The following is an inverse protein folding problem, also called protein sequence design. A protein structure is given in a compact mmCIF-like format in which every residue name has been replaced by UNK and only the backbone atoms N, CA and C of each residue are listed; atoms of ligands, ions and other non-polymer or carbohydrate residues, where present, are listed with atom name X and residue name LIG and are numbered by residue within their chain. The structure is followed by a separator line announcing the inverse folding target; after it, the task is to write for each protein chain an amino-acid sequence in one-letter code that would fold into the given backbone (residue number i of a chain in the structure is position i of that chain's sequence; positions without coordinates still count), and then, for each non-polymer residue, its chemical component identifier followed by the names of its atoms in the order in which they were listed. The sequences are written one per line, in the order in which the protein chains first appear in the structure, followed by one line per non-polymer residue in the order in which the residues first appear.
data_IF_878327166238
#
_entry.id   IF_878327166238
#
_cell.length_a   1.000
_cell.length_b   1.000
_cell.length_c   1.000
_cell.angle_alpha   90.00
_cell.angle_beta   90.00
_cell.angle_gamma   90.00
#
_symmetry.space_group_name_H-M   'P 1'
#
loop_
_entity.id
_entity.type
_entity.pdbx_description
1 polymer ?
#
# COMPACT_ATOMS: atom_id res chain seq x y z
N UNK A 1 17.13 -50.85 -28.57
CA UNK A 1 17.88 -49.33 -29.99
C UNK A 1 17.13 -48.94 -30.52
N UNK A 2 15.98 -49.12 -31.60
CA UNK A 2 15.76 -47.68 -32.15
C UNK A 2 15.16 -46.99 -31.01
N UNK A 3 14.19 -46.86 -30.06
CA UNK A 3 13.56 -45.78 -29.31
C UNK A 3 14.32 -45.14 -28.17
N UNK A 4 15.52 -45.95 -28.36
CA UNK A 4 16.91 -45.07 -27.46
C UNK A 4 17.58 -43.86 -28.39
N UNK A 5 17.90 -44.38 -29.21
CA UNK A 5 18.36 -43.61 -30.20
C UNK A 5 17.08 -42.46 -31.06
N UNK A 6 15.67 -42.66 -30.68
CA UNK A 6 14.76 -41.63 -30.84
C UNK A 6 14.60 -40.42 -29.52
N UNK A 7 14.79 -41.36 -28.27
CA UNK A 7 14.94 -40.69 -26.93
C UNK A 7 16.57 -39.55 -26.97
N UNK A 8 17.57 -40.08 -27.37
CA UNK A 8 18.41 -39.05 -27.63
C UNK A 8 18.30 -37.60 -28.27
N UNK A 9 17.46 -38.19 -29.67
CA UNK A 9 17.49 -36.99 -30.18
C UNK A 9 16.44 -36.02 -29.77
N UNK A 10 15.68 -36.61 -29.13
CA UNK A 10 14.15 -35.82 -28.56
C UNK A 10 15.02 -35.12 -27.06
N UNK A 11 16.22 -35.40 -26.46
CA UNK A 11 16.95 -34.49 -25.52
C UNK A 11 17.61 -33.45 -26.40
N UNK A 12 18.05 -34.19 -27.27
CA UNK A 12 18.88 -33.10 -28.17
C UNK A 12 18.14 -31.96 -28.67
N UNK A 13 16.71 -32.09 -28.82
CA UNK A 13 15.85 -31.30 -29.33
C UNK A 13 15.20 -30.57 -27.99
N UNK A 14 15.12 -30.94 -26.90
CA UNK A 14 14.57 -30.02 -25.85
C UNK A 14 15.61 -29.43 -25.34
N UNK A 15 17.86 -29.71 -25.52
CA UNK A 15 18.67 -29.09 -25.16
C UNK A 15 18.28 -27.58 -25.95
N UNK A 16 17.57 -27.89 -27.09
CA UNK A 16 17.69 -26.67 -28.12
C UNK A 16 16.54 -25.90 -27.83
N UNK A 17 15.53 -26.29 -26.82
CA UNK A 17 14.57 -25.55 -26.56
C UNK A 17 14.96 -24.70 -25.38
N UNK A 18 15.76 -25.70 -24.10
CA UNK A 18 16.06 -24.82 -23.43
C UNK A 18 17.08 -23.81 -23.70
N UNK A 19 17.73 -23.83 -24.39
CA UNK A 19 18.81 -22.76 -24.77
C UNK A 19 18.04 -21.17 -25.28
N UNK A 20 17.27 -21.29 -26.40
CA UNK A 20 16.11 -20.75 -26.69
C UNK A 20 15.69 -19.80 -25.20
N UNK A 21 15.00 -20.59 -24.43
CA UNK A 21 14.49 -20.26 -23.02
C UNK A 21 15.91 -19.32 -23.00
N UNK A 22 16.52 -20.08 -22.68
CA UNK A 22 17.68 -19.21 -21.67
C UNK A 22 18.11 -17.69 -22.35
N UNK A 23 17.98 -17.70 -23.75
CA UNK A 23 18.28 -16.34 -24.26
C UNK A 23 17.06 -15.02 -24.15
N UNK A 24 16.10 -15.98 -24.24
CA UNK A 24 14.72 -15.12 -23.73
C UNK A 24 14.13 -14.96 -22.76
N UNK A 25 14.75 -15.51 -21.22
CA UNK A 25 14.57 -14.65 -20.09
C UNK A 25 15.99 -13.90 -20.10
N UNK A 26 17.34 -14.17 -20.69
CA UNK A 26 18.00 -13.00 -20.36
C UNK A 26 17.41 -11.88 -21.59
N UNK A 27 17.02 -11.91 -22.31
CA UNK A 27 16.88 -10.52 -23.25
C UNK A 27 15.35 -10.00 -21.99
N UNK A 28 14.54 -10.62 -22.08
CA UNK A 28 13.38 -10.15 -20.96
C UNK A 28 14.27 -9.73 -19.83
N UNK A 29 14.87 -9.76 -19.18
CA UNK A 29 15.31 -9.33 -17.86
C UNK A 29 16.15 -7.92 -18.44
N UNK A 30 17.26 -7.90 -19.50
CA UNK A 30 17.44 -6.31 -20.07
C UNK A 30 16.60 -5.53 -20.29
N UNK A 31 15.22 -6.16 -20.93
CA UNK A 31 14.13 -5.31 -21.49
C UNK A 31 13.33 -4.84 -19.92
N UNK A 32 13.21 -5.64 -18.92
CA UNK A 32 12.97 -5.02 -17.44
C UNK A 32 13.35 -3.64 -16.93
N UNK A 33 15.02 -4.08 -17.38
CA UNK A 33 16.11 -3.03 -15.96
C UNK A 33 16.03 -1.91 -17.37
N UNK A 34 15.62 -2.28 -18.46
CA UNK A 34 15.32 -0.89 -19.03
C UNK A 34 14.67 0.17 -19.20
N UNK A 35 13.49 -0.41 -19.09
CA UNK A 35 12.04 0.09 -19.14
C UNK A 35 12.10 0.40 -17.48
N UNK A 36 12.26 -0.06 -16.83
CA UNK A 36 12.19 0.12 -15.25
C UNK A 36 13.52 1.35 -14.95
N UNK A 37 14.28 1.71 -15.75
CA UNK A 37 15.31 2.87 -15.85
C UNK A 37 14.71 3.97 -16.07
N UNK A 38 13.96 3.55 -17.09
CA UNK A 38 12.59 4.52 -18.09
C UNK A 38 11.69 5.28 -16.99
N UNK A 39 11.33 4.04 -16.77
CA UNK A 39 9.95 4.77 -15.56
C UNK A 39 10.81 5.56 -14.43
N UNK A 40 11.85 5.18 -13.65
CA UNK A 40 12.38 5.57 -12.36
C UNK A 40 12.49 7.26 -12.22
N UNK A 41 12.82 8.28 -13.39
CA UNK A 41 12.68 9.56 -13.30
C UNK A 41 11.35 10.22 -13.74
N UNK A 42 10.32 9.08 -14.08
CA UNK A 42 8.62 9.83 -14.16
C UNK A 42 8.43 9.72 -12.39
N UNK A 43 8.36 8.61 -11.83
CA UNK A 43 8.20 8.13 -10.45
C UNK A 43 8.39 9.35 -9.36
N UNK A 44 9.82 9.81 -9.71
CA UNK A 44 10.70 11.18 -9.13
C UNK A 44 9.30 12.43 -9.46
N UNK A 45 9.52 12.41 -10.59
CA UNK A 45 8.58 13.78 -11.06
C UNK A 45 6.86 13.37 -10.02
N UNK A 46 6.60 12.70 -9.90
CA UNK A 46 5.28 12.16 -9.22
C UNK A 46 5.27 12.52 -7.98
N UNK A 47 5.97 12.17 -7.38
CA UNK A 47 6.51 12.23 -6.37
C UNK A 47 6.74 14.10 -5.32
N UNK A 48 7.20 14.29 -6.48
CA UNK A 48 7.52 16.23 -6.38
C UNK A 48 6.07 16.96 -6.96
N UNK A 49 5.56 16.75 -7.59
CA UNK A 49 3.82 16.96 -7.50
C UNK A 49 3.22 16.51 -6.49
N UNK A 50 3.27 15.27 -6.15
CA UNK A 50 2.29 14.82 -4.81
C UNK A 50 2.89 15.32 -3.87
N UNK A 51 4.25 15.97 -3.18
CA UNK A 51 4.69 16.56 -2.01
C UNK A 51 4.84 18.24 -2.26
N UNK A 52 3.92 18.55 -3.17
CA UNK A 52 3.95 20.01 -3.64
C UNK A 52 5.80 20.65 -3.43
N UNK A 53 6.75 19.51 -4.15
CA UNK A 53 7.84 20.07 -4.25
C UNK A 53 8.04 21.21 -5.01
N UNK A 54 7.13 21.13 -6.37
CA UNK A 54 7.06 21.58 -7.85
C UNK A 54 5.54 22.47 -7.80
N UNK A 55 4.98 22.99 -7.32
CA UNK A 55 3.70 24.05 -7.27
C UNK A 55 4.39 25.28 -7.51
N UNK A 56 5.02 25.49 -7.42
CA UNK A 56 5.12 27.16 -8.21
C UNK A 56 5.19 26.67 -9.28
N UNK A 57 6.24 25.28 -10.25
CA UNK A 57 6.31 25.66 -11.39
C UNK A 57 5.02 25.13 -12.16
N UNK A 58 4.09 24.12 -11.64
CA UNK A 58 2.99 23.76 -12.23
C UNK A 58 2.32 25.41 -12.23
N UNK A 59 2.35 25.52 -11.44
CA UNK A 59 0.77 26.81 -11.14
C UNK A 59 1.66 27.65 -12.16
N UNK A 60 2.54 28.17 -12.23
CA UNK A 60 3.03 29.35 -13.28
C UNK A 60 3.31 28.70 -14.52
N UNK A 61 3.47 27.43 -15.29
CA UNK A 61 3.18 26.28 -16.22
C UNK A 61 1.65 26.26 -16.51
N UNK A 62 0.75 26.56 -15.90
CA UNK A 62 -0.98 26.56 -16.06
C UNK A 62 -1.49 27.55 -15.74
N UNK A 63 -0.76 28.48 -15.70
CA UNK A 63 -1.92 30.01 -15.28
C UNK A 63 -3.24 30.16 -16.36
N UNK A 64 -2.98 29.96 -17.41
CA UNK A 64 -4.11 30.13 -18.63
C UNK A 64 -5.15 29.40 -18.03
N UNK A 65 -4.59 28.11 -17.19
CA UNK A 65 -5.79 26.70 -16.95
C UNK A 65 -6.37 27.54 -15.56
N UNK A 66 -5.77 27.89 -14.50
CA UNK A 66 -5.56 28.13 -13.33
C UNK A 66 -6.56 29.39 -13.38
N UNK A 67 -6.53 30.36 -14.41
CA UNK A 67 -6.96 31.91 -14.42
C UNK A 67 -9.13 31.63 -15.02
N UNK A 68 -8.75 30.86 -15.97
CA UNK A 68 -10.07 29.92 -16.98
C UNK A 68 -10.74 29.16 -15.15
N UNK A 69 -10.14 28.31 -14.33
CA UNK A 69 -10.82 27.41 -12.96
C UNK A 69 -11.53 28.80 -12.37
N UNK A 70 -10.51 29.57 -11.88
CA UNK A 70 -10.89 31.03 -11.46
C UNK A 70 -12.43 31.95 -11.65
N UNK A 71 -11.85 31.70 -12.96
CA UNK A 71 -13.60 32.60 -13.58
C UNK A 71 -14.81 31.36 -13.26
N UNK A 72 -14.92 29.86 -13.47
CA UNK A 72 -15.93 29.38 -13.74
C UNK A 72 -16.41 29.13 -11.96
N UNK A 73 -15.35 29.12 -10.83
CA UNK A 73 -15.74 29.21 -9.08
C UNK A 73 -16.08 30.41 -9.03
N UNK A 74 -16.06 32.05 -9.75
CA UNK A 74 -16.95 32.55 -9.50
C UNK A 74 -18.17 32.74 -9.80
N UNK A 75 -18.65 32.04 -11.15
CA UNK A 75 -19.33 32.06 -11.39
C UNK A 75 -20.20 31.28 -10.40
N UNK A 76 -20.03 30.00 -10.44
CA UNK A 76 -20.99 29.12 -9.61
C UNK A 76 -21.10 29.61 -8.75
N UNK A 77 -20.12 30.14 -7.59
CA UNK A 77 -20.37 30.81 -6.32
C UNK A 77 -22.02 32.13 -5.98
N UNK A 78 -21.39 32.72 -7.54
CA UNK A 78 -22.64 33.70 -8.25
C UNK A 78 -23.94 33.13 -8.12
N UNK A 79 -24.21 31.94 -8.88
CA UNK A 79 -25.04 31.36 -9.15
C UNK A 79 -25.86 30.30 -7.82
N UNK A 80 -24.85 30.13 -7.09
CA UNK A 80 -25.57 29.23 -5.66
C UNK A 80 -26.43 31.03 -4.48
N UNK A 81 -26.06 31.78 -4.92
CA UNK A 81 -26.61 33.06 -4.25
C UNK A 81 -27.83 32.97 -4.34
N UNK A 82 -29.05 32.57 -3.36
CA UNK A 82 -30.70 32.52 -3.77
C UNK A 82 -31.05 33.68 -3.58
N UNK A 83 -31.91 34.60 -4.75
CA UNK A 83 -32.12 35.86 -4.59
C UNK A 83 -33.24 36.20 -3.27
N UNK A 84 -33.67 35.10 -2.65
CA UNK A 84 -34.58 35.03 -1.64
C UNK A 84 -34.15 35.56 -0.01
N UNK A 85 -32.74 35.34 -0.02
CA UNK A 85 -31.95 35.43 1.51
C UNK A 85 -31.94 37.02 1.36
N UNK A 86 -32.33 38.21 0.97
CA UNK A 86 -32.31 39.44 1.79
C UNK A 86 -33.03 39.99 2.83
N UNK A 87 -32.78 38.89 4.07
CA UNK A 87 -33.04 39.42 5.04
C UNK A 87 -31.64 39.79 5.68
N UNK A 88 -31.56 40.83 6.13
CA UNK A 88 -30.94 41.82 6.99
C UNK A 88 -30.39 41.11 8.23
N UNK A 89 -29.29 40.24 8.19
CA UNK A 89 -28.29 39.81 8.98
C UNK A 89 -26.73 40.49 9.38
N UNK A 90 -26.62 41.02 9.53
CA UNK A 90 -25.68 42.09 9.93
C UNK A 90 -24.54 41.07 10.45
N UNK A 91 -24.04 39.88 9.99
CA UNK A 91 -22.82 38.40 10.12
C UNK A 91 -22.21 38.80 9.27
N UNK A 92 -21.41 39.80 10.26
CA UNK A 92 -19.60 39.66 10.42
C UNK A 92 -19.31 38.29 10.12
N UNK A 93 -19.59 37.06 10.76
CA UNK A 93 -19.17 35.85 10.66
C UNK A 93 -18.77 35.24 9.89
N UNK A 94 -20.10 34.72 8.65
CA UNK A 94 -20.04 34.40 7.05
C UNK A 94 -18.97 34.98 6.22
N UNK A 95 -18.59 36.20 6.74
CA UNK A 95 -17.02 37.22 5.74
C UNK A 95 -16.23 36.72 6.38
N UNK A 96 -15.97 36.17 7.47
CA UNK A 96 -14.90 36.06 8.22
C UNK A 96 -14.40 34.37 8.12
N UNK A 97 -15.51 33.73 7.83
CA UNK A 97 -15.02 32.26 7.75
C UNK A 97 -15.04 32.33 6.12
N UNK A 98 -15.72 32.69 4.90
CA UNK A 98 -15.33 33.01 3.59
C UNK A 98 -13.52 33.26 3.58
N UNK A 99 -13.27 34.06 4.31
CA UNK A 99 -11.55 34.70 4.25
C UNK A 99 -10.67 33.22 5.07
N UNK A 100 -11.45 33.29 5.97
CA UNK A 100 -10.24 31.96 6.47
C UNK A 100 -10.62 30.86 5.75
N UNK A 101 -11.64 30.63 4.86
CA UNK A 101 -11.59 29.44 4.44
C UNK A 101 -10.38 29.36 2.85
N UNK A 102 -10.74 30.91 2.37
CA UNK A 102 -9.56 31.22 1.13
C UNK A 102 -8.08 31.04 1.36
N UNK A 103 -8.08 32.08 2.51
CA UNK A 103 -6.47 31.63 3.22
C UNK A 103 -6.04 30.44 3.52
N UNK A 104 -7.19 29.41 3.97
CA UNK A 104 -6.88 27.87 3.80
C UNK A 104 -6.34 27.53 2.87
N UNK A 105 -6.84 27.84 1.50
CA UNK A 105 -6.93 27.01 0.50
C UNK A 105 -4.99 27.78 -0.75
N UNK A 106 -5.14 28.83 0.02
CA UNK A 106 -3.73 29.28 -0.64
C UNK A 106 -2.63 28.34 0.12
N UNK A 107 -2.93 27.85 1.19
CA UNK A 107 -1.50 26.67 1.59
C UNK A 107 -1.94 25.36 1.33
N UNK A 108 -2.61 24.98 0.51
CA UNK A 108 -2.61 23.09 0.42
C UNK A 108 -1.69 22.97 -0.71
N UNK A 109 -0.39 22.28 -0.03
CA UNK A 109 0.63 22.05 -0.56
C UNK A 109 0.36 20.82 -1.14
N UNK A 110 0.94 20.59 -2.55
CA UNK A 110 0.75 19.01 -3.20
C UNK A 110 -0.63 18.64 -3.65
N UNK A 111 -0.17 17.11 -3.55
CA UNK A 111 -1.92 16.58 -3.55
C UNK A 111 -1.83 15.54 -2.01
N UNK A 112 -2.62 16.10 -1.54
CA UNK A 112 -3.24 15.68 0.03
C UNK A 112 -4.01 14.85 -0.10
N UNK A 113 -3.27 13.27 0.65
CA UNK A 113 -3.83 12.12 0.69
C UNK A 113 -3.66 11.48 -0.05
N UNK A 114 -3.19 11.61 -1.38
CA UNK A 114 -2.96 10.93 -2.60
C UNK A 114 -2.82 9.37 -2.75
N UNK A 115 -1.84 8.71 -1.52
CA UNK A 115 -1.74 7.23 -1.34
C UNK A 115 -2.80 6.84 -0.87
N UNK A 116 -3.32 7.01 0.52
CA UNK A 116 -4.02 6.59 0.80
C UNK A 116 -5.06 6.24 0.39
N UNK A 117 -5.93 7.31 -0.46
CA UNK A 117 -6.72 7.32 -1.64
C UNK A 117 -6.70 6.17 -2.28
N UNK A 118 -5.67 6.27 -3.51
CA UNK A 118 -5.04 5.21 -4.02
C UNK A 118 -4.92 3.66 -3.63
N UNK A 119 -4.56 3.59 -2.26
CA UNK A 119 -4.62 2.26 -1.45
C UNK A 119 -5.98 1.92 -1.18
N UNK A 120 -7.00 2.91 -1.04
CA UNK A 120 -8.45 2.74 -0.70
C UNK A 120 -9.30 2.14 -1.74
N UNK A 121 -9.06 2.71 -3.27
CA UNK A 121 -9.21 2.15 -4.29
C UNK A 121 -8.76 1.19 -4.53
N UNK A 122 -7.80 0.30 -4.62
CA UNK A 122 -6.90 -1.01 -4.82
C UNK A 122 -7.69 -1.99 -3.61
N UNK A 123 -8.60 -2.49 -4.84
CA UNK A 123 -9.63 -3.73 -3.53
C UNK A 123 -9.06 -4.44 -2.53
N UNK A 124 -7.31 -5.21 -3.23
CA UNK A 124 -6.19 -6.01 -2.65
C UNK A 124 -5.86 -5.35 -1.47
N UNK A 125 -5.35 -4.27 -1.52
CA UNK A 125 -4.91 -3.16 -0.47
C UNK A 125 -6.11 -2.48 0.65
N UNK A 126 -7.29 -2.17 0.11
CA UNK A 126 -8.55 -1.44 1.04
C UNK A 126 -8.88 -2.29 2.09
N UNK A 127 -9.01 -3.35 2.10
CA UNK A 127 -9.30 -4.37 3.10
C UNK A 127 -8.44 -4.25 3.88
N UNK A 128 -6.77 -4.05 3.87
CA UNK A 128 -6.23 -4.09 5.20
C UNK A 128 -6.13 -2.41 6.07
N UNK A 129 -6.74 -1.52 5.22
CA UNK A 129 -6.65 -0.49 6.04
C UNK A 129 -7.96 -0.43 6.59
N UNK A 130 -7.88 0.37 8.19
CA UNK A 130 -8.56 0.66 9.01
C UNK A 130 -8.87 1.98 9.11
N UNK A 131 -9.79 2.82 9.91
CA UNK A 131 -10.11 4.32 9.95
C UNK A 131 -8.87 4.59 11.11
N UNK A 132 -7.99 3.93 11.89
CA UNK A 132 -6.95 4.54 12.71
C UNK A 132 -5.73 4.04 11.92
N UNK A 133 -5.68 3.96 10.45
CA UNK A 133 -4.73 3.73 9.77
C UNK A 133 -4.69 4.91 8.69
N UNK A 134 -5.81 5.98 8.51
CA UNK A 134 -5.99 6.94 7.32
C UNK A 134 -5.09 8.23 7.86
N UNK A 135 -4.89 8.10 9.26
CA UNK A 135 -4.28 9.42 9.61
C UNK A 135 -2.60 9.28 9.64
N UNK A 136 -2.16 8.16 9.70
CA UNK A 136 -1.07 7.64 9.78
C UNK A 136 -0.43 7.37 8.04
N UNK A 137 -1.09 7.08 7.21
CA UNK A 137 -1.07 7.12 5.88
C UNK A 137 -1.19 8.19 4.80
N UNK A 138 -1.82 9.42 5.80
CA UNK A 138 -1.95 11.00 4.94
C UNK A 138 0.11 11.22 5.12
N UNK A 139 0.35 10.69 6.04
CA UNK A 139 1.81 10.75 5.91
C UNK A 139 3.24 10.30 5.07
N UNK A 140 2.00 9.46 4.71
CA UNK A 140 3.14 8.46 3.16
C UNK A 140 3.41 9.56 1.92
N UNK A 141 4.78 10.00 1.60
CA UNK A 141 4.70 10.46 0.48
C UNK A 141 4.96 10.25 -0.50
N UNK A 142 5.56 8.18 -0.58
CA UNK A 142 5.74 7.98 -1.73
C UNK A 142 5.68 6.17 -1.66
N UNK A 143 5.41 5.53 -2.80
CA UNK A 143 5.43 4.03 -2.66
C UNK A 143 6.62 3.55 -3.81
N UNK A 144 7.29 2.59 -3.84
CA UNK A 144 7.86 2.37 -4.56
C UNK A 144 8.41 0.76 -4.70
N UNK A 145 8.35 0.45 -6.03
CA UNK A 145 9.20 -1.41 -6.03
C UNK A 145 10.62 -0.93 -6.68
N UNK A 146 11.59 -1.97 -5.95
CA UNK A 146 12.66 -2.02 -6.29
C UNK A 146 12.71 -4.01 -6.94
N UNK A 147 13.22 -4.14 -8.00
CA UNK A 147 13.57 -4.68 -8.31
C UNK A 147 14.78 -5.61 -8.28
N UNK A 148 14.66 -6.65 -7.57
CA UNK A 148 16.31 -7.65 -7.24
C UNK A 148 16.64 -8.99 -8.19
N UNK A 149 17.87 -8.88 -8.50
CA UNK A 149 18.51 -10.07 -9.67
C UNK A 149 19.36 -10.76 -8.89
N UNK A 150 19.42 -12.24 -9.24
CA UNK A 150 20.24 -13.23 -8.76
C UNK A 150 21.28 -13.15 -9.39
N UNK A 151 22.46 -13.56 -9.59
CA UNK A 151 23.21 -13.91 -10.50
C UNK A 151 24.15 -15.72 -10.04
N UNK A 152 23.83 -16.86 -10.52
CA UNK A 152 23.95 -17.60 -10.80
C UNK A 152 25.68 -18.35 -11.34
N UNK A 153 26.55 -18.23 -10.84
CA UNK A 153 27.97 -19.05 -11.76
C UNK A 153 27.54 -20.53 -11.80
N UNK A 154 27.18 -20.58 -13.15
CA UNK A 154 27.40 -21.80 -13.90
C UNK A 154 28.57 -22.30 -13.58
N UNK A 155 28.74 -23.76 -12.58
CA UNK A 155 29.69 -24.79 -12.62
C UNK A 155 29.64 -25.16 -14.08
N UNK A 156 30.74 -24.82 -14.42
CA UNK A 156 31.00 -25.91 -16.33
C UNK A 156 31.08 -27.16 -15.52
N UNK A 157 30.12 -28.24 -15.92
CA UNK A 157 30.58 -29.76 -15.57
C UNK A 157 31.52 -30.10 -16.84
N UNK A 158 31.96 -29.08 -17.73
CA UNK A 158 33.42 -29.72 -18.49
C UNK A 158 34.69 -29.86 -17.47
N UNK A 159 34.90 -30.12 -16.52
CA UNK A 159 36.08 -30.73 -15.57
C UNK A 159 35.99 -31.78 -15.97
N UNK A 160 36.41 -32.30 -17.66
CA UNK A 160 37.38 -33.43 -17.89
C UNK A 160 38.58 -33.12 -17.25
N UNK A 161 39.47 -33.98 -16.86
CA UNK A 161 40.36 -34.11 -15.81
C UNK A 161 41.58 -34.32 -16.96
N UNK A 162 41.99 -33.36 -18.34
CA UNK A 162 43.14 -33.42 -18.96
C UNK A 162 44.05 -32.32 -19.03
N UNK A 163 44.93 -32.23 -18.25
CA UNK A 163 46.54 -31.57 -17.96
C UNK A 163 46.52 -31.28 -19.40
N UNK A 164 46.37 -29.82 -20.02
CA UNK A 164 47.47 -29.24 -20.56
C UNK A 164 47.42 -27.85 -21.40
N UNK A 165 48.59 -27.04 -21.13
CA UNK A 165 48.72 -25.71 -20.77
C UNK A 165 47.97 -24.75 -22.12
N UNK A 166 48.02 -23.64 -22.05
CA UNK A 166 48.33 -22.32 -22.70
C UNK A 166 47.20 -21.50 -23.65
N UNK A 167 46.81 -20.29 -23.21
CA UNK A 167 46.41 -19.52 -23.97
C UNK A 167 45.62 -19.31 -25.18
N UNK A 168 44.47 -18.78 -24.83
CA UNK A 168 43.90 -17.84 -26.00
C UNK A 168 42.15 -17.47 -25.89
N UNK A 169 42.11 -16.31 -25.55
CA UNK A 169 40.72 -15.77 -25.65
C UNK A 169 39.58 -15.39 -24.55
N UNK A 170 39.24 -15.14 -23.76
CA UNK A 170 37.57 -14.74 -23.22
C UNK A 170 37.00 -15.97 -23.34
N UNK A 171 36.96 -17.08 -22.84
CA UNK A 171 35.50 -17.36 -22.58
C UNK A 171 34.83 -16.92 -21.46
N UNK A 172 34.14 -15.95 -21.61
CA UNK A 172 33.31 -14.76 -20.69
C UNK A 172 32.67 -16.53 -20.18
N UNK A 173 32.88 -16.11 -18.85
CA UNK A 173 31.63 -17.24 -17.67
C UNK A 173 30.53 -16.41 -18.19
N UNK A 174 29.64 -17.40 -18.75
CA UNK A 174 28.11 -17.15 -18.60
C UNK A 174 27.65 -17.44 -17.25
N UNK A 175 27.55 -15.97 -16.50
CA UNK A 175 26.89 -15.93 -15.31
C UNK A 175 25.00 -16.03 -15.89
N UNK A 176 24.70 -16.48 -15.30
CA UNK A 176 23.27 -16.51 -15.40
C UNK A 176 22.23 -15.33 -14.09
N UNK A 177 22.06 -14.74 -15.14
CA UNK A 177 21.20 -13.32 -14.08
C UNK A 177 19.79 -13.70 -14.20
N UNK A 178 19.24 -14.09 -12.69
CA UNK A 178 17.82 -13.88 -13.00
C UNK A 178 16.87 -13.03 -12.01
N UNK A 179 16.08 -12.81 -12.44
CA UNK A 179 14.94 -12.12 -11.72
C UNK A 179 14.44 -12.78 -10.30
N UNK A 180 15.08 -12.59 -9.02
CA UNK A 180 15.29 -13.31 -8.00
C UNK A 180 13.99 -12.51 -6.76
N UNK A 181 13.56 -11.80 -6.73
CA UNK A 181 12.63 -10.91 -6.05
C UNK A 181 12.32 -9.24 -6.67
N UNK A 182 11.79 -8.81 -5.42
CA UNK A 182 11.98 -7.11 -5.12
C UNK A 182 11.39 -6.37 -3.91
N UNK A 183 11.56 -5.24 -3.51
CA UNK A 183 11.18 -4.63 -2.20
C UNK A 183 10.32 -3.38 -2.81
N UNK A 184 9.22 -3.82 -1.65
CA UNK A 184 8.13 -2.46 -1.44
C UNK A 184 9.15 -1.34 -0.21
N UNK A 185 9.17 0.01 -0.95
CA UNK A 185 9.64 0.86 -0.32
C UNK A 185 8.86 2.12 -0.12
N UNK A 186 8.23 2.26 1.01
CA UNK A 186 6.98 3.11 1.91
C UNK A 186 7.70 4.61 2.35
N UNK A 187 7.63 5.80 1.63
CA UNK A 187 8.30 6.54 2.26
C UNK A 187 7.61 7.45 2.98
N UNK A 188 7.77 8.11 3.96
CA UNK A 188 6.78 8.80 5.24
C UNK A 188 7.49 9.91 5.35
N UNK A 189 6.92 11.03 5.52
CA UNK A 189 7.12 12.51 5.96
C UNK A 189 8.21 12.60 7.33
N UNK A 190 8.87 12.24 7.51
CA UNK A 190 9.35 11.88 9.05
C UNK A 190 9.44 13.44 9.84
N UNK A 191 9.33 14.56 9.15
CA UNK A 191 9.11 15.99 10.19
C UNK A 191 8.17 16.12 10.72
N UNK A 192 6.94 15.70 10.05
CA UNK A 192 5.45 15.67 10.54
C UNK A 192 4.79 14.57 10.65
N UNK A 193 5.52 13.21 10.43
CA UNK A 193 4.91 12.29 11.46
C UNK A 193 4.55 11.92 12.77
N UNK A 194 3.54 12.13 13.30
CA UNK A 194 3.60 11.85 14.95
C UNK A 194 3.44 10.38 15.12
N UNK A 195 3.30 9.04 14.44
CA UNK A 195 3.77 8.23 14.56
C UNK A 195 4.70 7.28 14.96
N UNK A 196 5.78 7.06 13.91
CA UNK A 196 6.98 6.64 14.51
C UNK A 196 7.98 7.37 13.31
N UNK A 197 9.51 6.94 13.64
CA UNK A 197 10.50 7.76 13.52
C UNK A 197 11.20 7.18 12.02
N UNK A 198 10.53 5.94 11.50
CA UNK A 198 11.22 5.60 10.34
C UNK A 198 10.88 6.58 8.78
N UNK A 199 11.72 6.98 8.46
CA UNK A 199 11.67 7.83 7.43
C UNK A 199 11.13 6.87 6.30
N UNK A 200 11.49 5.16 5.89
CA UNK A 200 11.06 4.47 4.66
C UNK A 200 10.53 2.97 5.98
N UNK A 201 9.16 2.79 5.37
CA UNK A 201 8.98 1.27 5.58
C UNK A 201 9.26 -0.04 4.70
N UNK A 202 9.91 -1.26 4.66
CA UNK A 202 10.67 -1.64 3.68
C UNK A 202 9.45 -2.96 3.87
N UNK A 203 9.11 -4.24 2.64
CA UNK A 203 8.81 -5.30 2.55
C UNK A 203 9.19 -6.37 1.30
N UNK A 204 9.97 -7.12 1.79
CA UNK A 204 10.95 -7.87 0.87
C UNK A 204 10.21 -9.27 0.43
N UNK A 205 10.41 -9.78 -0.87
CA UNK A 205 9.96 -10.89 -1.36
C UNK A 205 11.15 -11.48 -2.11
N UNK A 206 11.90 -12.57 -1.67
CA UNK A 206 12.54 -13.62 -2.59
C UNK A 206 11.64 -14.22 -3.43
N UNK A 207 11.70 -14.49 -4.51
CA UNK A 207 11.07 -15.24 -5.23
C UNK A 207 11.81 -15.83 -6.51
N UNK A 208 12.77 -16.37 -6.39
CA UNK A 208 13.65 -17.17 -7.44
C UNK A 208 13.26 -17.08 -9.25
N UNK A 209 12.15 -18.14 -9.13
CA UNK A 209 11.94 -18.24 -10.52
C UNK A 209 10.55 -17.12 -10.79
N UNK A 210 10.66 -15.84 -10.80
CA UNK A 210 9.42 -14.76 -10.78
C UNK A 210 9.24 -14.62 -12.12
N UNK A 211 10.22 -14.39 -13.17
CA UNK A 211 9.65 -14.31 -14.34
C UNK A 211 9.89 -15.93 -15.26
N UNK A 212 10.04 -16.90 -14.52
CA UNK A 212 10.10 -18.35 -15.19
C UNK A 212 8.87 -18.77 -15.76
N UNK A 213 8.22 -18.51 -16.94
CA UNK A 213 7.07 -18.96 -17.59
C UNK A 213 6.60 -20.38 -17.70
N UNK A 214 5.79 -20.75 -16.98
CA UNK A 214 5.39 -22.06 -16.82
C UNK A 214 5.63 -22.79 -15.38
N UNK A 215 6.29 -22.23 -14.70
CA UNK A 215 6.15 -22.33 -13.03
C UNK A 215 4.94 -21.13 -12.62
N UNK A 216 4.57 -21.59 -11.37
CA UNK A 216 4.28 -20.51 -10.08
C UNK A 216 5.18 -20.32 -9.68
N UNK A 217 5.30 -18.61 -9.69
CA UNK A 217 5.94 -17.89 -8.32
C UNK A 217 6.25 -18.57 -7.07
N UNK A 218 7.37 -19.01 -6.44
CA UNK A 218 7.79 -19.80 -5.37
C UNK A 218 8.38 -18.34 -4.48
N UNK A 219 7.42 -18.24 -3.23
CA UNK A 219 8.01 -17.66 -2.23
C UNK A 219 8.92 -18.25 -1.82
N UNK A 220 10.66 -17.29 -1.33
CA UNK A 220 11.31 -18.86 -0.97
C UNK A 220 11.52 -17.55 0.45
N UNK A 221 11.54 -16.22 0.45
CA UNK A 221 11.62 -15.60 1.57
C UNK A 221 10.43 -14.27 1.57
N UNK A 222 10.14 -13.91 2.79
CA UNK A 222 9.08 -12.56 2.89
C UNK A 222 9.50 -12.26 4.06
N UNK A 223 10.09 -10.57 4.32
CA UNK A 223 10.97 -10.29 5.09
C UNK A 223 10.37 -8.85 5.31
N UNK A 224 9.67 -8.55 6.66
CA UNK A 224 9.10 -7.23 6.59
C UNK A 224 10.00 -6.21 7.34
N UNK A 225 10.02 -5.04 8.07
CA UNK A 225 10.61 -4.01 8.68
C UNK A 225 10.06 -3.59 10.33
N UNK A 226 11.21 -3.87 11.12
CA UNK A 226 10.45 -3.12 12.38
C UNK A 226 9.96 -1.44 12.00
N UNK A 227 8.64 -1.32 12.75
CA UNK A 227 7.88 -0.09 12.74
C UNK A 227 8.55 0.72 14.15
N UNK A 228 9.34 1.69 14.10
CA UNK A 228 9.67 2.19 15.11
C UNK A 228 8.98 3.67 16.03
N UNK A 229 7.86 3.24 16.39
CA UNK A 229 6.46 3.54 17.15
C UNK A 229 6.91 4.23 18.20
N UNK A 230 6.34 5.61 17.93
CA UNK A 230 6.40 6.75 18.86
C UNK A 230 5.54 6.46 20.19
N UNK A 231 5.54 7.12 21.44
CA UNK A 231 5.08 6.19 22.51
C UNK A 231 3.58 6.21 22.30
N UNK A 232 2.79 5.90 22.31
CA UNK A 232 1.56 5.35 22.31
C UNK A 232 0.77 5.51 20.85
N UNK A 233 1.97 5.59 20.01
CA UNK A 233 1.48 5.78 19.03
C UNK A 233 1.02 4.17 18.47
N UNK A 234 1.34 3.26 18.41
CA UNK A 234 1.06 2.19 17.71
C UNK A 234 -0.14 1.75 17.69
N UNK A 235 -0.07 1.44 15.73
CA UNK A 235 -1.94 1.07 15.85
C UNK A 235 -1.90 -0.18 15.12
N UNK A 236 -1.20 -1.11 15.55
CA UNK A 236 -0.74 -2.68 15.37
C UNK A 236 -1.22 -3.06 16.67
N UNK A 237 -0.91 -2.54 18.13
CA UNK A 237 -0.62 -3.15 19.15
C UNK A 237 -1.32 -1.91 20.19
N UNK A 238 -2.36 -2.21 21.05
CA UNK A 238 -2.92 -1.16 22.15
C UNK A 238 -2.68 -2.07 23.52
N UNK A 239 -2.00 -0.63 24.01
CA UNK A 239 -1.88 -1.06 25.70
C UNK A 239 -3.74 -0.94 26.20
N UNK A 240 -3.53 -2.28 27.22
CA UNK A 240 -4.50 -2.39 27.75
C UNK A 240 -4.09 -2.81 29.39
N UNK A 241 -4.57 -2.07 30.50
CA UNK A 241 -4.51 -2.25 31.96
C UNK A 241 -5.58 -3.30 32.57
N UNK A 242 -4.54 -4.05 32.62
CA UNK A 242 -5.33 -5.55 33.80
C UNK A 242 -5.30 -5.12 35.18
N UNK A 243 -6.27 -5.43 35.64
CA UNK A 243 -5.90 -5.33 36.96
C UNK A 243 -5.99 -6.98 37.81
N UNK A 244 -4.81 -7.22 38.72
CA UNK A 244 -4.70 -8.33 38.81
C UNK A 244 -4.74 -8.36 40.35
N UNK A 245 -5.71 -9.27 40.77
CA UNK A 245 -6.15 -9.67 42.39
C UNK A 245 -4.99 -10.54 42.72
N UNK A 246 -4.09 -10.02 43.46
CA UNK A 246 -3.28 -11.15 44.44
C UNK A 246 -4.05 -12.64 44.83
N UNK A 247 -3.96 -13.58 44.90
CA UNK A 247 -4.01 -14.84 44.79
C UNK A 247 -3.66 -15.43 45.79
N UNK A 248 -4.31 -15.24 46.93
CA UNK A 248 -4.30 -16.23 48.30
C UNK A 248 -2.85 -16.26 48.47
N UNK A 249 -2.19 -15.17 49.26
CA UNK A 249 -1.02 -15.48 49.76
C UNK A 249 -1.19 -15.09 51.16
N UNK A 250 -0.65 -16.22 51.92
CA UNK A 250 -0.96 -15.99 53.47
C UNK A 250 0.23 -14.91 53.95
N UNK A 251 -0.80 -13.59 54.14
CA UNK A 251 0.04 -12.34 55.38
C UNK A 251 -0.73 -10.99 54.95
N UNK A 252 0.29 -10.19 55.27
CA UNK A 252 -0.30 -8.39 55.18
C UNK A 252 -0.55 -7.98 53.70
N UNK A 253 -0.34 -8.92 53.02
CA UNK A 253 -1.01 -8.40 51.76
C UNK A 253 -2.08 -8.92 50.96
N UNK A 254 -3.11 -9.26 51.74
CA UNK A 254 -4.09 -9.71 51.30
C UNK A 254 -4.83 -8.21 50.93
N UNK A 255 -5.53 -8.02 49.37
CA UNK A 255 -6.34 -7.61 48.59
C UNK A 255 -5.14 -6.01 47.85
N UNK A 256 -3.98 -7.20 47.51
CA UNK A 256 -2.91 -5.52 46.56
C UNK A 256 -4.01 -5.55 45.72
N UNK A 257 -4.22 -4.68 44.60
CA UNK A 257 -4.75 -5.20 43.54
C UNK A 257 -3.13 -4.33 42.46
N UNK A 258 -2.77 -5.26 41.87
CA UNK A 258 -1.60 -4.78 40.82
C UNK A 258 -2.57 -4.52 39.70
N UNK A 259 -2.05 -3.22 38.95
CA UNK A 259 -2.22 -3.27 37.22
C UNK A 259 -1.19 -3.33 36.51
N UNK A 260 -1.41 -4.42 35.54
CA UNK A 260 -0.43 -4.73 34.65
C UNK A 260 -1.12 -4.52 33.05
N UNK A 261 0.23 -3.99 32.33
CA UNK A 261 0.07 -3.67 31.33
C UNK A 261 0.10 -4.61 29.96
N UNK A 262 -1.16 -5.04 29.44
CA UNK A 262 -1.33 -6.00 28.38
C UNK A 262 -1.20 -5.52 26.98
N UNK A 263 -0.41 -5.66 26.13
CA UNK A 263 -0.73 -5.61 24.57
C UNK A 263 -1.96 -6.48 23.91
N UNK A 264 -2.91 -5.72 23.61
CA UNK A 264 -3.78 -6.18 22.63
C UNK A 264 -3.42 -6.36 21.63
N UNK A 265 -3.28 -7.02 20.39
CA UNK A 265 -3.26 -6.90 18.79
C UNK A 265 -4.71 -5.89 18.61
N UNK A 266 -4.77 -4.78 17.46
CA UNK A 266 -5.77 -4.37 17.00
C UNK A 266 -5.32 -4.34 15.17
N UNK A 267 -6.63 -4.78 14.26
CA UNK A 267 -6.24 -4.61 13.34
C UNK A 267 -5.71 -3.10 12.49
N UNK A 268 -4.87 -3.66 11.58
CA UNK A 268 -3.92 -2.02 11.07
C UNK A 268 -3.19 -2.90 9.82
N UNK A 269 -3.29 -1.68 8.68
CA UNK A 269 -2.61 -1.87 7.16
C UNK A 269 -1.30 -2.76 8.17
N UNK A 270 -0.31 -1.74 8.63
CA UNK A 270 0.71 -2.02 9.19
C UNK A 270 1.34 -3.37 9.63
N UNK A 271 0.33 -4.47 9.92
CA UNK A 271 0.70 -5.87 9.80
C UNK A 271 1.43 -5.73 8.81
N UNK A 272 1.22 -5.34 7.48
CA UNK A 272 1.94 -6.29 6.48
C UNK A 272 3.82 -5.89 6.47
N UNK A 273 4.18 -4.83 7.17
CA UNK A 273 5.28 -4.84 7.79
C UNK A 273 5.61 -6.58 8.52
N UNK A 274 4.98 -6.84 9.42
CA UNK A 274 5.32 -8.06 10.02
C UNK A 274 4.85 -9.34 9.45
N UNK A 275 5.19 -9.70 8.56
CA UNK A 275 5.16 -11.22 7.73
C UNK A 275 4.74 -12.25 8.38
N UNK A 276 3.64 -13.11 7.85
CA UNK A 276 3.29 -14.50 8.46
C UNK A 276 4.62 -15.67 8.30
N UNK A 277 4.90 -16.49 9.26
CA UNK A 277 6.15 -16.85 9.83
C UNK A 277 6.05 -18.03 8.80
N UNK A 278 6.98 -18.72 7.69
CA UNK A 278 7.46 -19.56 7.11
C UNK A 278 7.29 -21.06 7.93
N UNK A 279 6.95 -21.63 7.65
CA UNK A 279 6.91 -23.43 8.18
C UNK A 279 7.98 -23.56 7.60
N UNK A 280 8.63 -24.25 8.81
CA UNK A 280 9.65 -24.88 9.72
C UNK A 280 10.98 -23.71 9.86
N UNK A 281 10.59 -22.60 9.58
CA UNK A 281 11.20 -21.34 10.49
C UNK A 281 11.32 -21.01 11.46
N UNK A 282 10.48 -21.79 12.76
CA UNK A 282 9.96 -21.11 13.62
C UNK A 282 9.85 -22.19 15.34
N UNK A 283 10.10 -21.65 16.56
CA UNK A 283 10.83 -22.80 17.83
C UNK A 283 9.64 -23.21 18.34
N UNK A 284 8.43 -23.15 17.93
CA UNK A 284 7.24 -24.04 18.28
C UNK A 284 7.10 -25.22 17.78
N UNK A 285 8.15 -26.33 17.12
CA UNK A 285 8.00 -27.28 16.49
C UNK A 285 6.89 -28.39 17.71
N UNK A 286 5.84 -28.18 17.47
CA UNK A 286 4.88 -29.52 17.77
C UNK A 286 4.91 -29.67 16.38
N UNK A 287 3.77 -30.77 16.20
CA UNK A 287 3.01 -30.98 14.85
C UNK A 287 1.97 -29.99 14.99
N UNK A 288 2.31 -28.75 13.71
CA UNK A 288 0.89 -28.14 13.77
C UNK A 288 0.14 -28.96 12.72
N UNK A 289 -1.50 -28.77 13.14
CA UNK A 289 -2.09 -29.71 12.65
C UNK A 289 -2.45 -29.08 11.06
N UNK A 290 -2.85 -29.64 10.08
CA UNK A 290 -3.15 -29.70 8.55
C UNK A 290 -4.16 -27.74 8.68
N UNK A 291 -4.97 -28.16 9.70
CA UNK A 291 -5.71 -26.53 9.83
C UNK A 291 -4.62 -25.44 9.80
N UNK A 292 -3.79 -25.11 10.48
CA UNK A 292 -3.01 -24.01 11.27
C UNK A 292 -1.72 -24.17 10.20
N UNK A 293 -1.50 -24.81 9.09
CA UNK A 293 -0.76 -25.00 7.87
C UNK A 293 -1.30 -24.19 6.82
N UNK A 294 -2.92 -24.85 6.47
CA UNK A 294 -3.70 -24.12 5.79
C UNK A 294 -3.77 -22.49 6.19
N UNK A 295 -4.19 -22.24 7.47
CA UNK A 295 -4.36 -20.86 7.42
C UNK A 295 -2.61 -19.75 7.40
N UNK A 296 -1.97 -20.67 7.58
CA UNK A 296 -0.38 -19.90 7.15
C UNK A 296 -0.26 -19.90 5.97
N UNK A 297 -0.57 -21.11 4.70
CA UNK A 297 -0.30 -20.29 3.37
C UNK A 297 -1.78 -19.72 2.97
N UNK A 298 -2.88 -19.07 3.49
CA UNK A 298 -3.97 -18.45 3.35
C UNK A 298 -3.39 -17.17 4.04
N UNK A 299 -2.70 -17.06 4.75
CA UNK A 299 -1.82 -15.78 5.27
C UNK A 299 -0.51 -15.39 4.55
N UNK A 300 -0.31 -15.85 3.59
CA UNK A 300 1.31 -16.02 2.79
C UNK A 300 0.50 -15.56 1.45
N UNK A 301 -0.49 -15.88 1.05
CA UNK A 301 -1.26 -15.69 -0.01
C UNK A 301 -2.05 -14.56 -0.49
N UNK A 302 -2.51 -14.09 0.78
CA UNK A 302 -3.12 -12.94 1.35
C UNK A 302 -1.96 -11.95 1.26
N UNK A 303 -0.78 -12.21 1.57
CA UNK A 303 0.29 -11.20 1.96
C UNK A 303 0.85 -11.02 0.06
N UNK A 304 0.64 -11.83 -0.47
CA UNK A 304 1.80 -12.09 -1.82
C UNK A 304 0.49 -11.30 -2.90
N UNK A 305 -0.82 -11.20 -2.64
CA UNK A 305 -1.97 -10.63 -3.70
C UNK A 305 -1.53 -9.45 -3.12
N UNK A 306 -1.61 -8.83 -1.95
CA UNK A 306 -1.26 -7.13 -1.49
C UNK A 306 0.20 -6.79 -2.42
N UNK A 307 1.25 -7.67 -2.27
CA UNK A 307 2.60 -7.34 -2.48
C UNK A 307 2.22 -7.01 -4.20
N UNK A 308 1.33 -8.11 -4.79
CA UNK A 308 1.32 -8.14 -6.24
C UNK A 308 0.64 -6.82 -6.52
N UNK A 309 -0.48 -6.41 -6.14
CA UNK A 309 -1.42 -5.19 -6.60
C UNK A 309 -0.47 -4.34 -5.91
N UNK A 310 0.23 -4.30 -4.92
CA UNK A 310 1.43 -2.79 -5.17
C UNK A 310 2.09 -2.37 -6.63
N UNK A 311 2.88 -3.69 -6.65
CA UNK A 311 4.01 -3.93 -7.51
C UNK A 311 3.46 -3.31 -8.67
N UNK A 312 2.15 -4.13 -9.11
CA UNK A 312 2.24 -4.08 -10.76
C UNK A 312 0.90 -3.40 -11.19
N UNK A 313 -0.02 -2.82 -10.22
CA UNK A 313 -1.30 -2.17 -9.97
C UNK A 313 -0.94 -0.41 -9.50
N UNK A 314 -0.76 -0.43 -8.04
CA UNK A 314 -0.80 0.73 -7.70
C UNK A 314 0.84 1.49 -7.88
N UNK A 315 1.86 0.79 -7.91
CA UNK A 315 3.27 1.79 -8.03
C UNK A 315 3.07 2.86 -9.94
N UNK A 316 2.89 1.86 -10.55
CA UNK A 316 2.76 2.18 -12.37
C UNK A 316 1.26 3.15 -12.63
N UNK A 317 0.24 2.72 -11.88
CA UNK A 317 -1.19 3.34 -12.30
C UNK A 317 -1.20 4.29 -10.96
N UNK A 318 -0.96 4.42 -10.09
CA UNK A 318 -0.88 5.06 -8.86
C UNK A 318 -2.24 6.78 -8.83
N UNK A 319 -2.10 7.47 -10.11
CA UNK A 319 -3.36 8.50 -10.51
C UNK A 319 -4.29 7.95 -11.10
N UNK A 320 -4.47 7.04 -11.79
CA UNK A 320 -5.49 6.27 -11.73
C UNK A 320 -6.43 5.64 -11.07
N UNK A 321 -5.71 4.95 -10.26
CA UNK A 321 -6.10 4.81 -8.88
C UNK A 321 -6.55 5.94 -7.65
N UNK A 322 -6.28 6.58 -7.48
CA UNK A 322 -6.44 8.24 -6.71
C UNK A 322 -7.62 8.84 -7.30
N UNK A 323 -7.47 9.19 -8.75
CA UNK A 323 -8.85 9.45 -9.05
C UNK A 323 -10.52 8.45 -9.29
N UNK A 324 -9.94 7.43 -9.35
CA UNK A 324 -11.07 6.66 -9.40
C UNK A 324 -10.83 5.68 -10.77
N UNK A 325 -10.45 5.97 -12.25
CA UNK A 325 -10.65 5.18 -12.91
C UNK A 325 -10.26 3.76 -13.11
N UNK A 326 -9.07 3.65 -12.52
CA UNK A 326 -8.91 2.06 -12.59
C UNK A 326 -9.46 1.32 -11.76
N UNK A 327 -10.22 1.69 -10.27
CA UNK A 327 -11.44 1.28 -9.85
C UNK A 327 -12.86 0.99 -10.71
N UNK A 328 -13.13 1.89 -11.92
CA UNK A 328 -14.07 1.83 -12.52
C UNK A 328 -13.86 1.13 -13.83
N UNK A 329 -12.75 1.05 -14.19
CA UNK A 329 -12.40 -0.50 -15.02
C UNK A 329 -12.36 -1.68 -14.75
N UNK A 330 -11.66 -1.86 -13.26
CA UNK A 330 -11.62 -3.11 -12.52
C UNK A 330 -13.75 -3.64 -12.26
N UNK A 331 -14.45 -2.52 -11.86
CA UNK A 331 -15.76 -2.94 -11.41
C UNK A 331 -16.24 -3.18 -12.92
N UNK A 332 -16.15 -2.64 -14.15
CA UNK A 332 -16.73 -3.05 -15.58
C UNK A 332 -16.09 -4.39 -16.30
N UNK A 333 -14.92 -4.66 -15.81
CA UNK A 333 -14.25 -5.82 -15.86
C UNK A 333 -14.59 -7.04 -15.52
N UNK A 334 -15.29 -7.15 -13.99
CA UNK A 334 -16.04 -7.84 -12.97
C UNK A 334 -17.47 -8.22 -13.65
N UNK A 335 -18.07 -6.86 -13.86
CA UNK A 335 -19.71 -6.89 -13.93
C UNK A 335 -19.79 -7.40 -15.62
N UNK A 336 -18.66 -8.15 -16.24
CA UNK A 336 -18.94 -8.50 -17.55
C UNK A 336 -19.00 -10.30 -17.37
N UNK A 337 -18.48 -10.52 -16.17
CA UNK A 337 -18.36 -12.37 -15.33
C UNK A 337 -19.39 -12.56 -14.59
N UNK A 338 -20.03 -12.24 -13.65
CA UNK A 338 -20.87 -12.33 -13.30
C UNK A 338 -22.33 -12.21 -12.64
N UNK A 339 -23.28 -12.63 -12.83
CA UNK A 339 -24.96 -12.95 -12.30
C UNK A 339 -24.75 -12.83 -10.70
N UNK A 340 -25.14 -12.26 -10.04
CA UNK A 340 -25.67 -12.05 -8.81
C UNK A 340 -24.56 -12.60 -7.72
N UNK A 341 -24.50 -12.27 -6.59
CA UNK A 341 -23.56 -12.39 -5.02
C UNK A 341 -23.50 -11.29 -4.21
N UNK A 342 -23.53 -10.20 -3.57
CA UNK A 342 -23.55 -8.97 -3.11
C UNK A 342 -23.85 -9.40 -1.29
N UNK A 343 -22.82 -9.83 -1.01
CA UNK A 343 -22.77 -9.87 1.08
C UNK A 343 -21.66 -8.25 0.93
N UNK A 344 -22.65 -7.56 1.67
CA UNK A 344 -21.86 -5.85 1.88
C UNK A 344 -20.95 -6.63 3.00
N UNK A 345 -19.84 -6.11 2.51
CA UNK A 345 -18.08 -5.95 3.27
C UNK A 345 -18.50 -4.31 3.36
N UNK A 346 -18.40 -4.02 4.38
CA UNK A 346 -18.38 -2.33 4.86
C UNK A 346 -17.08 -1.63 4.34
N UNK A 347 -16.83 -1.67 3.53
CA UNK A 347 -15.75 -1.14 2.36
C UNK A 347 -15.77 0.73 3.31
N UNK A 348 -14.31 0.86 3.38
CA UNK A 348 -14.17 2.58 3.71
C UNK A 348 -14.47 3.36 2.44
N UNK A 349 -15.61 3.85 1.87
CA UNK A 349 -15.47 4.87 1.02
C UNK A 349 -14.27 5.92 0.95
N UNK A 350 -13.69 5.75 0.38
CA UNK A 350 -13.03 6.89 -0.26
C UNK A 350 -13.58 7.62 -1.19
N UNK A 351 -13.53 8.99 -0.75
CA UNK A 351 -14.27 9.74 -1.90
C UNK A 351 -13.37 10.14 -3.24
N UNK A 352 -13.52 9.87 -4.45
CA UNK A 352 -12.79 10.07 -5.78
C UNK A 352 -13.10 11.31 -5.48
N UNK A 353 -11.79 12.23 -6.23
CA UNK A 353 -12.13 13.54 -6.68
C UNK A 353 -13.04 13.53 -7.83
N UNK A 354 -14.01 13.89 -7.96
CA UNK A 354 -14.78 14.39 -9.74
C UNK A 354 -14.02 15.49 -10.34
N UNK A 355 -13.28 14.98 -11.52
CA UNK A 355 -12.74 15.53 -12.40
C UNK A 355 -13.95 16.47 -13.41
N UNK A 356 -14.76 17.53 -12.74
CA UNK A 356 -15.63 18.00 -14.13
C UNK A 356 -14.77 18.60 -15.09
N UNK A 357 -15.19 18.41 -15.97
CA UNK A 357 -14.59 19.03 -17.76
C UNK A 357 -15.52 19.52 -18.22
N UNK A 358 -15.57 21.08 -17.74
CA UNK A 358 -16.47 22.32 -18.56
C UNK A 358 -15.45 23.66 -19.05
N UNK A 359 -15.54 24.15 -20.15
CA UNK A 359 -14.87 25.49 -21.08
C UNK A 359 -13.31 25.03 -21.03
N UNK A 360 -13.03 24.14 -21.10
CA UNK A 360 -11.74 23.78 -21.51
C UNK A 360 -10.57 23.69 -20.48
N UNK A 361 -10.96 23.35 -19.26
CA UNK A 361 -10.08 22.99 -18.12
C UNK A 361 -10.78 22.00 -17.22
N UNK A 362 -10.33 21.43 -15.90
CA UNK A 362 -10.60 20.57 -15.57
C UNK A 362 -10.15 20.54 -14.03
N UNK A 363 -11.63 20.89 -13.08
CA UNK A 363 -11.92 21.00 -11.59
C UNK A 363 -11.89 19.74 -10.81
N UNK A 364 -10.75 19.57 -9.97
CA UNK A 364 -11.18 18.44 -9.01
C UNK A 364 -12.14 18.78 -7.68
N UNK A 365 -13.40 18.24 -7.65
CA UNK A 365 -13.95 18.62 -6.65
C UNK A 365 -14.10 17.35 -5.66
N UNK A 366 -13.63 17.56 -4.53
CA UNK A 366 -14.45 16.71 -3.39
C UNK A 366 -15.49 16.19 -3.40
N UNK A 367 -16.53 15.68 -3.25
CA UNK A 367 -18.30 16.03 -2.59
C UNK A 367 -17.86 16.67 -1.52
N UNK A 368 -18.16 18.10 -1.64
CA UNK A 368 -18.26 18.52 -0.44
C UNK A 368 -19.19 18.21 0.78
N UNK A 369 -18.34 18.21 1.80
CA UNK A 369 -18.48 17.13 2.92
C UNK A 369 -17.49 15.81 3.36
N UNK A 370 -16.12 16.41 3.69
CA UNK A 370 -14.87 15.86 4.49
C UNK A 370 -13.69 16.61 4.14
N UNK A 371 -14.12 17.99 3.83
CA UNK A 371 -12.44 18.37 4.32
C UNK A 371 -12.85 19.34 5.71
N UNK A 372 -12.86 18.10 6.36
CA UNK A 372 -12.72 18.52 7.92
C UNK A 372 -10.87 19.22 8.16
N UNK A 373 -11.09 20.52 8.21
CA UNK A 373 -9.79 21.20 9.28
C UNK A 373 -9.50 20.24 10.28
N UNK A 374 -8.67 20.49 10.03
CA UNK A 374 -7.89 20.05 11.72
C UNK A 374 -8.25 20.77 12.94
N UNK A 375 -9.79 20.94 13.35
CA UNK A 375 -10.14 20.54 14.73
C UNK A 375 -9.62 19.56 15.59
N UNK A 376 -8.86 19.27 16.62
CA UNK A 376 -8.11 18.45 17.13
C UNK A 376 -9.52 17.92 18.22
N UNK A 377 -10.36 16.65 17.46
CA UNK A 377 -11.33 15.93 17.74
C UNK A 377 -11.96 15.31 16.56
N UNK A 378 -11.52 13.85 16.57
CA UNK A 378 -12.00 12.78 16.12
C UNK A 378 -13.62 12.95 15.66
N UNK A 379 -13.63 12.63 14.48
CA UNK A 379 -14.91 12.92 13.83
C UNK A 379 -16.43 12.12 14.16
N UNK A 380 -16.23 11.45 14.83
CA UNK A 380 -17.37 10.71 15.57
C UNK A 380 -17.99 11.02 16.88
N UNK A 381 -19.40 11.60 16.62
CA UNK A 381 -20.04 11.75 17.79
C UNK A 381 -19.97 10.35 18.93
N UNK A 382 -19.75 11.00 20.22
CA UNK A 382 -19.91 10.36 21.20
C UNK A 382 -21.47 9.25 21.10
N UNK A 383 -21.13 8.02 20.91
CA UNK A 383 -22.11 7.33 20.78
C UNK A 383 -23.27 7.85 21.63
N UNK A 384 -24.33 8.53 21.33
CA UNK A 384 -25.38 8.69 22.16
C UNK A 384 -25.89 7.20 23.06
N UNK A 385 -25.43 7.29 24.49
CA UNK A 385 -26.37 6.53 25.20
C UNK A 385 -27.17 6.80 25.39
N UNK A 386 -28.45 6.15 24.83
CA UNK A 386 -29.42 5.60 25.17
C UNK A 386 -29.97 5.46 26.47
N UNK A 387 -29.92 6.66 27.03
CA UNK A 387 -30.45 6.61 28.79
C UNK A 387 -32.26 5.62 28.02
N UNK A 388 -31.69 4.38 28.39
CA UNK A 388 -32.80 3.68 28.87
C UNK A 388 -32.81 3.88 29.96
N UNK A 389 -34.27 4.33 30.31
CA UNK A 389 -35.00 4.58 31.28
C UNK A 389 -35.13 2.66 32.39
N UNK A 390 -34.40 2.24 33.12
CA UNK A 390 -34.67 1.23 34.03
C UNK A 390 -35.69 2.14 34.81
N UNK A 391 -36.67 1.18 35.03
CA UNK A 391 -37.70 1.09 36.13
C UNK A 391 -37.49 0.32 37.03
N UNK A 392 -37.31 0.44 38.27
CA UNK A 392 -37.01 -0.47 39.65
C UNK A 392 -35.77 -1.10 39.46
N UNK A 393 -35.12 -1.20 40.35
CA UNK A 393 -34.90 -1.80 41.39
C UNK A 393 -33.96 -1.22 43.07
N UNK A 394 -34.57 -1.13 43.81
CA UNK A 394 -34.86 -0.75 45.36
C UNK A 394 -33.01 -0.98 46.19
N UNK A 395 -32.56 0.31 46.26
CA UNK A 395 -31.16 0.21 47.84
C UNK A 395 -31.95 -1.46 49.10
N UNK A 396 -30.78 -1.73 49.30
CA UNK A 396 -30.71 -2.86 50.48
C UNK A 396 -29.19 -3.52 50.36
#
# INVERSE_FOLDING_TARGET
MYMAVRIDALKDLDLQYQNIRREYARERLALEAKYFAMATPLYDKRRAVVTGECDEMIMKENKDMLDQLEEVVESLERAQIDPQDDVDTDDVSEKDEDKQAKDEEEKIRGVPQFWVCAMGHCEAISELITENDVDCLDHLIDVRCEMHVQTAKVASEDEDDDEEEEETANKAATTDVTLSGFTLHFYFDIENNPYFTNSVLSKKYIVPNMLDEGEEPMLKECTGCTIDWKSDMSLTYRKVLKKQRAANTKGKKKNMVRTITALRKTDSFFHFFDPPKLPGHGPEEGELNEAHIQDIEDAFDRDWDVATAIRCQLVPRAVAWFTGEALEEELEENDEDEEEGEEGKTRLEFASPQLMAEGGGVVAMFPAGNLVQGDRSNPFPPGTEKNGEDPDCKQS
#
